data_IF_573485324208
#
_entry.id   IF_573485324208
#
_cell.length_a   1.000
_cell.length_b   1.000
_cell.length_c   1.000
_cell.angle_alpha   90.00
_cell.angle_beta   90.00
_cell.angle_gamma   90.00
#
_symmetry.space_group_name_H-M   'P 1'
#
loop_
_entity.id
_entity.type
_entity.pdbx_description
1 polymer ?
#
# COMPACT_ATOMS: atom_id res chain seq x y z
N UNK A 1 3.21 -17.39 24.49
CA UNK A 1 4.37 -17.55 23.61
C UNK A 1 3.65 -16.93 22.18
N UNK A 2 3.76 -15.68 21.86
CA UNK A 2 3.45 -15.02 20.71
C UNK A 2 4.20 -15.75 19.28
N UNK A 3 4.33 -16.57 18.48
CA UNK A 3 5.58 -16.84 17.68
C UNK A 3 5.50 -15.46 16.88
N UNK A 4 6.75 -15.77 16.43
CA UNK A 4 7.37 -14.22 16.15
C UNK A 4 6.77 -15.12 13.74
N UNK A 5 5.85 -14.46 13.66
CA UNK A 5 5.52 -14.55 12.48
C UNK A 5 6.35 -13.10 11.43
N UNK A 6 6.97 -14.08 11.23
CA UNK A 6 8.00 -13.08 9.84
C UNK A 6 6.58 -12.67 8.76
N UNK A 7 6.22 -11.29 8.50
CA UNK A 7 6.05 -11.01 7.95
C UNK A 7 6.83 -11.05 6.70
N UNK A 8 6.85 -11.00 5.60
CA UNK A 8 7.42 -10.67 3.90
C UNK A 8 7.26 -9.38 3.52
N UNK A 9 8.09 -8.59 3.84
CA UNK A 9 7.96 -7.20 3.49
C UNK A 9 8.65 -6.76 1.90
N UNK A 10 8.14 -6.28 0.80
CA UNK A 10 9.08 -6.41 -0.69
C UNK A 10 8.46 -4.98 -1.38
N UNK A 11 9.94 -4.20 -1.13
CA UNK A 11 10.13 -3.24 -2.17
C UNK A 11 9.86 -3.34 -3.65
N UNK A 12 9.48 -2.23 -3.87
CA UNK A 12 9.09 -2.06 -5.72
C UNK A 12 9.38 -0.77 -5.87
N UNK A 13 10.91 -0.50 -7.37
CA UNK A 13 11.04 0.60 -7.42
C UNK A 13 11.52 0.50 -9.02
N UNK A 14 12.49 1.27 -9.82
CA UNK A 14 12.43 1.29 -10.85
C UNK A 14 13.45 2.18 -10.98
N UNK A 15 14.41 2.07 -12.23
CA UNK A 15 15.78 2.69 -12.27
C UNK A 15 15.40 4.35 -12.96
N UNK A 16 14.27 4.38 -13.57
CA UNK A 16 13.44 5.85 -14.12
C UNK A 16 12.47 5.81 -13.92
N UNK A 17 12.00 7.04 -13.71
CA UNK A 17 10.46 7.96 -13.78
C UNK A 17 9.74 7.13 -15.04
N UNK A 18 8.88 6.46 -14.73
CA UNK A 18 7.38 6.02 -16.00
C UNK A 18 7.74 4.06 -16.42
N UNK A 19 8.39 3.50 -15.40
CA UNK A 19 8.58 2.24 -15.59
C UNK A 19 7.30 1.44 -15.38
N UNK A 20 6.68 1.66 -14.86
CA UNK A 20 5.56 1.07 -14.42
C UNK A 20 5.35 0.22 -12.99
N UNK A 21 6.22 0.80 -11.98
CA UNK A 21 6.29 0.46 -11.01
C UNK A 21 4.94 0.46 -10.10
N UNK A 22 4.19 1.80 -10.23
CA UNK A 22 2.91 1.49 -9.21
C UNK A 22 2.62 0.53 -9.71
N UNK A 23 1.88 0.77 -11.28
CA UNK A 23 1.11 -0.34 -11.78
C UNK A 23 1.22 -1.55 -11.25
N UNK A 24 2.45 -2.13 -11.02
CA UNK A 24 3.15 -3.77 -11.06
C UNK A 24 2.76 -3.78 -9.57
N UNK A 25 3.14 -2.78 -8.39
CA UNK A 25 2.96 -3.11 -6.94
C UNK A 25 1.27 -2.93 -6.55
N UNK A 26 0.68 -2.71 -7.50
CA UNK A 26 -0.68 -2.56 -7.24
C UNK A 26 -1.30 -3.71 -7.77
N UNK A 27 -1.13 -3.73 -9.03
CA UNK A 27 -1.67 -5.78 -9.46
C UNK A 27 -0.86 -6.56 -8.77
N UNK A 28 0.36 -6.76 -8.24
CA UNK A 28 0.78 -7.58 -7.65
C UNK A 28 -0.25 -7.65 -5.85
N UNK A 29 -0.36 -6.86 -5.55
CA UNK A 29 -1.16 -6.29 -4.10
C UNK A 29 -2.46 -6.78 -4.45
N UNK A 30 -3.41 -7.04 -5.67
CA UNK A 30 -4.43 -7.61 -6.44
C UNK A 30 -3.97 -9.10 -6.30
N UNK A 31 -3.78 -9.36 -6.85
CA UNK A 31 -2.97 -10.57 -6.69
C UNK A 31 -2.70 -11.32 -5.42
N UNK A 32 -2.25 -10.79 -5.00
CA UNK A 32 -1.68 -11.67 -3.56
C UNK A 32 -3.02 -11.47 -2.23
N UNK A 33 -3.89 -10.86 -2.77
CA UNK A 33 -5.05 -10.94 -1.83
C UNK A 33 -6.38 -11.39 -2.41
N UNK A 34 -6.49 -10.77 -3.41
CA UNK A 34 -8.19 -11.57 -4.34
C UNK A 34 -7.57 -12.92 -4.58
N UNK A 35 -6.61 -13.06 -5.66
CA UNK A 35 -6.05 -14.81 -5.62
C UNK A 35 -5.35 -15.97 -5.47
N UNK A 36 -4.86 -15.07 -4.07
CA UNK A 36 -4.39 -15.69 -3.14
C UNK A 36 -4.79 -16.11 -1.71
N UNK A 37 -5.53 -14.91 -1.51
CA UNK A 37 -6.59 -14.82 -0.02
C UNK A 37 -5.53 -14.47 0.95
N UNK A 38 -3.97 -13.63 0.67
CA UNK A 38 -3.69 -13.26 1.69
C UNK A 38 -3.32 -11.47 2.05
N UNK A 39 -3.65 -11.63 3.70
CA UNK A 39 -3.92 -10.50 4.16
C UNK A 39 -2.62 -9.28 3.69
N UNK A 40 -3.07 -8.60 2.94
CA UNK A 40 -1.89 -7.54 1.95
C UNK A 40 -1.97 -6.61 2.03
N UNK A 41 -0.90 -5.66 2.60
CA UNK A 41 -0.96 -4.43 2.95
C UNK A 41 -0.08 -3.31 1.43
N UNK A 42 -0.15 -2.60 1.14
CA UNK A 42 0.06 -2.05 -0.39
C UNK A 42 0.57 -0.41 0.14
N UNK A 43 1.48 0.09 0.19
CA UNK A 43 1.58 1.32 0.84
C UNK A 43 2.48 2.11 -0.10
N UNK A 44 2.11 3.46 -0.81
CA UNK A 44 2.62 4.22 -1.34
C UNK A 44 3.97 4.80 -0.97
N UNK A 45 5.64 4.41 -1.11
CA UNK A 45 6.28 4.88 -0.47
C UNK A 45 7.02 5.75 -0.88
N UNK A 46 6.41 6.80 -2.45
CA UNK A 46 6.64 8.00 -3.12
C UNK A 46 6.33 8.97 -2.41
N UNK A 47 6.61 9.43 -1.92
CA UNK A 47 6.11 10.70 -1.38
C UNK A 47 6.39 12.40 -2.39
N UNK A 48 7.57 11.69 -3.32
CA UNK A 48 7.40 12.91 -4.32
C UNK A 48 6.46 13.42 -5.13
N UNK A 49 6.43 12.14 -5.85
CA UNK A 49 5.37 12.02 -6.84
C UNK A 49 4.08 10.74 -6.59
N UNK A 50 3.54 11.13 -5.94
CA UNK A 50 2.40 10.03 -5.71
C UNK A 50 0.96 10.17 -6.47
N UNK A 51 1.15 8.25 -6.80
CA UNK A 51 0.37 7.68 -8.07
C UNK A 51 -0.54 6.66 -7.72
N UNK A 52 -0.58 6.36 -6.26
CA UNK A 52 -0.70 5.37 -6.12
C UNK A 52 -2.89 5.56 -5.69
N UNK A 53 -3.02 6.56 -5.08
CA UNK A 53 -4.53 6.91 -4.69
C UNK A 53 -5.17 6.71 -6.27
N UNK A 54 -4.66 7.45 -7.65
CA UNK A 54 -5.18 7.39 -8.98
C UNK A 54 -5.77 6.16 -9.54
N UNK A 55 -4.46 4.53 -9.26
CA UNK A 55 -4.68 3.08 -9.47
C UNK A 55 -5.60 2.47 -8.89
N UNK A 56 -5.81 2.73 -7.66
CA UNK A 56 -6.25 2.79 -6.32
C UNK A 56 -7.51 2.56 -6.05
N UNK A 57 -8.06 3.73 -6.63
CA UNK A 57 -9.11 4.58 -6.56
C UNK A 57 -9.62 4.79 -4.99
N UNK A 58 -8.75 5.12 -4.02
CA UNK A 58 -8.66 5.48 -3.00
C UNK A 58 -8.33 7.07 -2.86
N UNK A 59 -9.02 7.18 -1.29
CA UNK A 59 -8.70 8.55 -1.25
C UNK A 59 -7.13 8.76 -0.84
N UNK A 60 -6.64 9.99 -1.37
CA UNK A 60 -5.18 10.60 -1.13
C UNK A 60 -4.53 10.71 0.23
N UNK A 61 -5.48 10.57 1.49
CA UNK A 61 -5.64 11.24 2.62
C UNK A 61 -6.74 10.74 3.25
N UNK A 62 -6.09 10.19 4.81
CA UNK A 62 -4.92 10.28 5.06
C UNK A 62 -3.70 8.87 4.72
N UNK A 63 -2.56 9.79 4.84
CA UNK A 63 -1.62 8.34 4.05
C UNK A 63 -0.41 8.26 5.00
N UNK A 64 0.44 7.90 4.46
CA UNK A 64 1.94 7.40 5.10
C UNK A 64 2.37 8.84 5.53
N UNK A 65 2.60 10.39 5.18
CA UNK A 65 2.96 11.47 5.63
C UNK A 65 2.38 11.83 6.93
N UNK A 66 1.02 11.27 6.69
CA UNK A 66 0.51 11.91 7.85
C UNK A 66 0.88 10.88 9.08
N UNK A 67 0.90 9.62 9.20
CA UNK A 67 1.29 9.02 10.06
C UNK A 67 2.69 9.34 10.53
N UNK A 68 3.22 9.59 9.49
CA UNK A 68 5.04 9.94 10.16
C UNK A 68 5.25 10.97 10.46
N UNK A 69 4.21 12.13 10.35
CA UNK A 69 3.65 13.62 11.08
C UNK A 69 3.05 13.14 12.46
N UNK A 70 2.62 12.76 12.48
CA UNK A 70 1.78 11.96 13.88
C UNK A 70 0.68 12.69 14.18
N UNK A 71 0.24 13.35 12.86
CA UNK A 71 -1.11 14.21 12.51
C UNK A 71 -2.25 13.14 12.72
N UNK A 72 -2.28 11.89 12.17
CA UNK A 72 -3.25 11.26 12.18
C UNK A 72 -2.82 9.78 12.56
N UNK A 73 -3.58 8.81 13.58
CA UNK A 73 -3.35 7.61 13.75
C UNK A 73 -3.41 6.44 12.40
N UNK A 74 -2.70 5.49 13.05
CA UNK A 74 -2.40 4.57 11.67
C UNK A 74 -3.53 3.81 11.10
N UNK A 75 -4.89 3.57 11.47
CA UNK A 75 -5.79 3.02 11.39
C UNK A 75 -7.02 4.02 10.19
N UNK A 76 -6.82 5.20 10.87
CA UNK A 76 -7.07 5.89 9.91
C UNK A 76 -6.36 6.52 8.56
N UNK A 77 -4.96 5.60 8.47
CA UNK A 77 -4.25 5.88 7.14
C UNK A 77 -4.21 4.94 6.38
N UNK A 78 -4.84 3.54 6.84
CA UNK A 78 -5.36 2.20 6.63
C UNK A 78 -6.24 2.37 5.58
N UNK A 79 -6.69 2.41 4.24
CA UNK A 79 -8.03 2.22 3.90
C UNK A 79 -8.09 0.59 2.98
N UNK A 80 -9.13 -0.01 3.70
CA UNK A 80 -9.30 -1.32 3.28
C UNK A 80 -10.54 -1.14 2.40
N UNK A 81 -9.85 -2.25 1.23
CA UNK A 81 -10.48 -2.40 -0.16
C UNK A 81 -11.56 -3.13 -0.24
N UNK A 82 -12.86 -2.89 0.16
CA UNK A 82 -14.56 -3.68 0.45
C UNK A 82 -14.44 -4.78 -0.54
N UNK A 83 -14.63 -6.32 -0.06
CA UNK A 83 -14.61 -7.67 -0.31
C UNK A 83 -12.98 -7.95 -0.53
N UNK A 84 -11.59 -7.39 -0.49
CA UNK A 84 -10.45 -7.86 -0.53
C UNK A 84 -9.76 -8.09 0.70
N UNK A 85 -8.69 -9.07 1.09
CA UNK A 85 -7.95 -9.28 2.51
C UNK A 85 -6.53 -8.14 2.23
N UNK A 86 -6.90 -6.92 1.01
CA UNK A 86 -6.31 -5.55 0.76
C UNK A 86 -6.77 -4.04 1.29
N UNK A 87 -5.40 -3.89 2.03
CA UNK A 87 -4.76 -2.81 2.33
C UNK A 87 -4.60 -1.73 1.69
N UNK A 88 -4.58 -0.34 1.70
CA UNK A 88 -4.27 0.49 0.92
C UNK A 88 -3.58 2.08 1.67
N UNK A 89 -2.43 1.75 2.00
CA UNK A 89 -2.33 3.42 2.50
C UNK A 89 -1.39 4.04 1.60
N UNK A 90 -2.24 5.49 1.11
CA UNK A 90 -1.58 6.62 0.18
C UNK A 90 -0.39 7.08 0.81
N UNK A 91 0.22 8.14 0.24
CA UNK A 91 1.18 9.12 0.61
C UNK A 91 1.27 9.69 1.27
#
# INVERSE_FOLDING_TARGET
>A
MVAERRNTVVVVTSAVKGEGKSATSVNLAYVLAQDLGKNTVLIDGDLKSPTLHSYAAVASEPGLADLLQGTQPLDCCLHHLEELPLWIMPT
#
